data_IF_777235651469
#
_entry.id   IF_777235651469
#
_cell.length_a   1.000
_cell.length_b   1.000
_cell.length_c   1.000
_cell.angle_alpha   90.00
_cell.angle_beta   90.00
_cell.angle_gamma   90.00
#
_symmetry.space_group_name_H-M   'P 1'
#
loop_
_entity.id
_entity.type
_entity.pdbx_description
1 polymer ?
#
# COMPACT_ATOMS: atom_id res chain seq x y z
N UNK A 1 17.14 -16.44 -6.39
CA UNK A 1 16.87 -15.96 -5.57
C UNK A 1 16.73 -14.49 -5.52
N UNK A 2 15.94 -13.88 -5.94
CA UNK A 2 15.77 -11.94 -6.07
C UNK A 2 15.72 -11.88 -4.58
N UNK A 3 16.38 -10.91 -4.03
CA UNK A 3 16.26 -9.86 -2.92
C UNK A 3 15.70 -8.87 -3.34
N UNK A 4 14.87 -8.30 -2.36
CA UNK A 4 14.30 -6.93 -2.64
C UNK A 4 15.29 -5.33 -2.96
N UNK A 5 16.36 -6.19 -3.18
CA UNK A 5 17.52 -4.91 -4.09
C UNK A 5 17.31 -5.60 -5.07
N UNK A 6 17.04 -6.22 -5.50
CA UNK A 6 17.21 -5.83 -7.88
C UNK A 6 15.77 -6.02 -8.27
N UNK A 7 14.61 -5.37 -7.77
CA UNK A 7 13.57 -4.72 -7.85
C UNK A 7 13.77 -3.57 -8.83
N UNK A 8 13.29 -3.16 -9.63
CA UNK A 8 13.38 -1.86 -10.13
C UNK A 8 12.71 -0.85 -9.07
N UNK A 9 13.32 0.47 -9.01
CA UNK A 9 12.59 1.81 -8.04
C UNK A 9 11.50 2.10 -8.75
N UNK A 10 10.24 2.57 -7.64
CA UNK A 10 9.48 3.18 -8.60
C UNK A 10 9.49 4.32 -9.39
N UNK A 11 8.88 4.12 -10.71
CA UNK A 11 9.59 5.32 -11.27
C UNK A 11 8.53 6.75 -11.26
N UNK A 12 9.17 7.79 -11.34
CA UNK A 12 8.36 9.17 -11.96
C UNK A 12 7.70 8.70 -12.97
N UNK A 13 6.84 9.09 -13.37
CA UNK A 13 6.21 9.36 -15.12
C UNK A 13 6.81 11.01 -15.67
N UNK A 14 6.83 10.80 -16.56
CA UNK A 14 6.80 11.91 -17.85
C UNK A 14 5.65 13.08 -17.27
N UNK A 15 6.58 14.38 -16.62
CA UNK A 15 4.89 15.37 -16.35
C UNK A 15 4.02 15.79 -17.31
N UNK A 16 4.49 15.47 -18.42
CA UNK A 16 3.67 16.39 -20.21
C UNK A 16 2.54 14.93 -20.17
N UNK A 17 2.89 13.89 -20.24
CA UNK A 17 2.27 12.30 -20.15
C UNK A 17 1.12 12.06 -19.07
N UNK A 18 1.51 12.66 -17.45
CA UNK A 18 0.59 12.90 -15.93
C UNK A 18 -0.53 13.63 -16.37
N UNK A 19 -0.04 14.75 -17.26
CA UNK A 19 -0.78 15.90 -17.08
C UNK A 19 -2.22 15.79 -18.13
N UNK A 20 -1.63 15.05 -19.24
CA UNK A 20 -2.48 14.82 -20.64
C UNK A 20 -3.53 13.56 -20.23
N UNK A 21 -3.00 12.47 -19.56
CA UNK A 21 -3.92 11.49 -19.11
C UNK A 21 -4.79 11.89 -17.65
N UNK A 22 -4.38 13.36 -17.44
CA UNK A 22 -5.26 13.83 -15.65
C UNK A 22 -6.51 14.88 -16.31
N UNK A 23 -6.31 15.30 -18.06
CA UNK A 23 -7.47 15.55 -18.87
C UNK A 23 -8.32 15.01 -19.10
N UNK A 24 -7.72 13.82 -19.57
CA UNK A 24 -8.43 12.43 -20.15
C UNK A 24 -9.08 12.17 -18.89
N UNK A 25 -8.93 11.82 -18.29
CA UNK A 25 -9.49 11.33 -16.49
C UNK A 25 -10.46 12.10 -15.78
N UNK A 26 -10.38 13.39 -16.43
CA UNK A 26 -11.47 14.41 -16.15
C UNK A 26 -12.54 14.56 -16.40
N UNK A 27 -12.83 14.06 -18.06
CA UNK A 27 -13.94 14.46 -18.68
C UNK A 27 -14.83 14.02 -18.61
N UNK A 28 -15.40 12.56 -17.97
CA UNK A 28 -16.21 12.36 -17.36
C UNK A 28 -17.11 13.12 -16.23
N UNK A 29 -16.41 13.58 -15.51
CA UNK A 29 -16.39 14.52 -13.79
C UNK A 29 -16.69 15.88 -14.71
N UNK A 30 -16.48 16.79 -15.58
CA UNK A 30 -16.63 17.51 -16.32
C UNK A 30 -18.74 18.21 -15.53
N UNK A 31 -18.92 19.09 -14.88
CA UNK A 31 -20.35 19.39 -14.70
C UNK A 31 -20.98 20.07 -16.12
N UNK A 32 -19.75 20.66 -16.72
CA UNK A 32 -19.97 21.60 -18.35
C UNK A 32 -18.70 21.60 -19.31
N UNK A 33 -19.12 21.72 -20.19
CA UNK A 33 -18.33 22.15 -21.31
C UNK A 33 -17.24 22.94 -21.05
N UNK A 34 -17.83 24.36 -20.33
CA UNK A 34 -16.90 25.95 -19.94
C UNK A 34 -15.88 25.16 -18.83
N UNK A 35 -16.47 24.39 -17.62
CA UNK A 35 -15.32 24.16 -16.75
C UNK A 35 -14.83 22.89 -17.30
N UNK A 36 -14.67 22.28 -17.81
CA UNK A 36 -13.73 21.01 -18.55
C UNK A 36 -12.27 21.56 -19.28
N UNK A 37 -12.96 22.98 -20.20
CA UNK A 37 -12.09 23.59 -21.04
C UNK A 37 -11.41 25.08 -19.96
N UNK A 38 -11.73 24.92 -18.70
CA UNK A 38 -11.24 25.88 -17.92
C UNK A 38 -9.50 25.00 -17.07
N UNK A 39 -10.51 23.90 -17.14
CA UNK A 39 -9.94 22.77 -15.70
C UNK A 39 -8.78 22.67 -17.12
N UNK A 40 -8.83 22.43 -18.19
CA UNK A 40 -7.37 22.16 -19.32
C UNK A 40 -6.95 23.13 -19.49
N UNK A 41 -7.52 24.50 -19.39
CA UNK A 41 -6.17 25.49 -19.58
C UNK A 41 -5.30 25.64 -17.89
N UNK A 42 -6.25 25.49 -17.00
CA UNK A 42 -5.21 25.26 -16.11
C UNK A 42 -4.20 23.90 -16.03
N UNK A 43 -4.40 22.81 -16.32
CA UNK A 43 -3.50 21.67 -16.42
C UNK A 43 -2.55 22.00 -16.88
N UNK A 44 -2.82 22.42 -17.92
CA UNK A 44 -1.57 23.19 -18.97
C UNK A 44 -0.88 24.37 -18.68
N UNK A 45 -1.74 25.74 -17.93
CA UNK A 45 -0.71 26.51 -17.08
C UNK A 45 0.47 25.66 -16.14
N UNK A 46 -0.16 24.67 -15.01
CA UNK A 46 0.31 24.22 -14.58
C UNK A 46 2.00 23.36 -14.80
N UNK A 47 1.72 22.87 -16.03
CA UNK A 47 3.02 22.18 -17.01
C UNK A 47 4.29 23.42 -17.49
N UNK A 48 3.83 24.75 -17.53
CA UNK A 48 4.46 25.71 -18.59
C UNK A 48 6.01 25.84 -17.56
N UNK A 49 6.90 25.58 -18.32
CA UNK A 49 8.40 25.85 -17.77
C UNK A 49 8.25 26.80 -16.81
N UNK A 50 7.87 27.91 -16.60
CA UNK A 50 8.14 29.05 -15.20
C UNK A 50 6.78 28.68 -14.48
N UNK A 51 6.15 27.81 -14.21
CA UNK A 51 5.23 27.09 -13.33
C UNK A 51 5.65 26.14 -12.25
N UNK A 52 4.85 25.96 -11.46
CA UNK A 52 4.84 25.22 -10.14
C UNK A 52 5.24 23.58 -11.03
N UNK A 53 4.29 23.04 -12.12
CA UNK A 53 5.00 21.81 -12.49
C UNK A 53 5.91 21.40 -13.04
N UNK A 54 7.07 21.65 -13.44
CA UNK A 54 8.79 21.48 -13.22
C UNK A 54 9.10 21.40 -12.48
N UNK A 55 9.07 22.31 -11.23
CA UNK A 55 9.48 22.65 -10.26
C UNK A 55 9.34 21.14 -9.56
N UNK A 56 8.04 21.04 -9.06
CA UNK A 56 7.87 19.57 -8.33
C UNK A 56 8.07 18.45 -8.85
N UNK A 57 8.27 18.60 -10.65
CA UNK A 57 9.03 16.60 -11.06
C UNK A 57 9.93 17.18 -10.91
N UNK A 58 10.74 18.36 -10.88
CA UNK A 58 12.52 18.18 -10.83
C UNK A 58 12.34 17.27 -9.17
N UNK A 59 12.22 18.24 -8.02
CA UNK A 59 12.02 17.81 -7.03
C UNK A 59 11.35 15.93 -6.56
N UNK A 60 10.53 15.99 -7.41
CA UNK A 60 9.85 14.44 -7.16
C UNK A 60 10.70 13.05 -7.68
N UNK A 61 11.75 13.95 -8.70
CA UNK A 61 12.96 13.11 -9.14
C UNK A 61 13.56 13.19 -8.55
N UNK A 62 14.53 14.17 -8.25
CA UNK A 62 15.34 14.06 -7.06
C UNK A 62 15.17 13.25 -5.85
N UNK A 63 13.78 13.39 -5.21
CA UNK A 63 13.76 12.02 -4.01
C UNK A 63 13.56 10.53 -5.01
N UNK A 64 13.12 10.18 -5.68
CA UNK A 64 13.18 9.13 -6.41
C UNK A 64 14.39 8.18 -7.02
N UNK A 65 15.85 9.59 -6.82
CA UNK A 65 16.88 8.95 -7.11
C UNK A 65 17.22 8.56 -5.68
N UNK A 66 16.30 8.88 -4.53
CA UNK A 66 17.35 8.92 -3.71
C UNK A 66 16.83 7.60 -1.95
N UNK A 67 15.75 7.30 -3.44
CA UNK A 67 14.83 6.18 -2.75
C UNK A 67 14.35 5.35 -3.57
N UNK A 68 14.04 4.07 -3.06
CA UNK A 68 13.33 2.80 -3.70
C UNK A 68 12.44 2.63 -4.03
N UNK A 69 11.21 3.39 -3.57
CA UNK A 69 9.80 3.83 -3.71
C UNK A 69 9.55 5.57 -3.11
N UNK A 70 9.66 6.24 -3.89
CA UNK A 70 9.73 7.59 -3.38
C UNK A 70 7.83 7.98 -3.08
N UNK A 71 7.00 7.01 -3.04
CA UNK A 71 5.63 7.18 -2.90
C UNK A 71 5.56 6.55 -1.08
N UNK A 72 5.93 5.34 -0.96
CA UNK A 72 5.35 4.52 0.06
C UNK A 72 5.08 4.62 1.83
N UNK A 73 6.01 4.93 1.90
CA UNK A 73 6.03 5.12 3.11
C UNK A 73 5.82 6.73 3.90
N UNK A 74 6.46 7.64 3.39
CA UNK A 74 5.85 8.96 3.54
C UNK A 74 4.81 9.82 3.27
N UNK A 75 4.20 9.02 2.13
CA UNK A 75 3.07 9.47 1.31
C UNK A 75 2.23 8.78 1.46
N UNK A 76 1.91 7.85 0.38
CA UNK A 76 0.94 6.56 0.56
C UNK A 76 0.25 6.47 1.74
N UNK A 77 1.73 5.50 2.33
CA UNK A 77 0.66 4.92 3.83
C UNK A 77 0.35 6.17 4.61
N UNK A 78 1.09 7.19 4.75
CA UNK A 78 0.57 8.50 5.90
C UNK A 78 -0.71 8.68 5.32
N UNK A 79 -1.07 8.99 4.36
CA UNK A 79 -1.99 9.62 3.69
C UNK A 79 -3.36 8.83 3.23
N UNK A 80 -3.16 7.45 3.11
CA UNK A 80 -3.85 6.79 2.67
C UNK A 80 -4.93 5.97 3.76
N UNK A 81 -4.06 6.02 5.08
CA UNK A 81 -4.61 5.29 5.98
C UNK A 81 -3.93 5.50 7.47
N UNK A 82 -3.29 6.42 7.89
CA UNK A 82 -2.81 7.33 8.91
C UNK A 82 -3.36 8.49 9.45
N UNK A 83 -3.41 9.14 8.61
CA UNK A 83 -4.00 10.17 8.94
C UNK A 83 -5.51 10.50 8.87
N UNK A 84 -6.14 9.37 8.15
CA UNK A 84 -7.70 9.61 8.14
C UNK A 84 -8.04 9.13 9.61
N UNK A 85 -9.25 9.74 10.16
CA UNK A 85 -9.92 9.87 11.26
C UNK A 85 -11.41 8.81 11.34
N UNK A 86 -11.46 8.91 10.35
CA UNK A 86 -13.20 7.68 10.40
C UNK A 86 -12.28 6.39 10.82
N UNK A 87 -13.38 6.28 11.39
CA UNK A 87 -13.41 4.63 11.93
C UNK A 87 -12.52 3.55 11.27
N UNK A 88 -11.48 3.00 11.24
CA UNK A 88 -10.93 1.71 10.50
C UNK A 88 -11.94 0.76 10.14
N UNK A 89 -13.12 0.68 11.07
CA UNK A 89 -14.61 -0.30 10.89
C UNK A 89 -15.22 0.04 9.64
N UNK A 90 -15.14 -0.56 8.50
CA UNK A 90 -15.80 -0.68 7.56
C UNK A 90 -15.11 0.51 6.70
N UNK A 91 -14.80 1.81 6.95
CA UNK A 91 -14.09 2.25 6.12
C UNK A 91 -12.80 2.02 5.44
N UNK A 92 -12.03 1.62 6.54
CA UNK A 92 -10.51 0.88 5.95
C UNK A 92 -10.58 0.04 6.14
N UNK A 93 -10.73 -1.17 7.25
CA UNK A 93 -10.24 -2.58 7.19
C UNK A 93 -11.26 -3.69 6.33
N UNK A 94 -10.66 -4.29 5.53
CA UNK A 94 -11.62 -4.98 4.24
C UNK A 94 -11.64 -6.37 5.28
N UNK A 95 -13.26 -6.91 5.31
CA UNK A 95 -13.47 -8.39 5.90
C UNK A 95 -13.38 -8.70 4.71
N UNK A 96 -12.94 -10.59 5.15
CA UNK A 96 -12.87 -11.16 4.11
C UNK A 96 -13.64 -12.50 4.78
N UNK A 97 -14.56 -13.38 3.88
CA UNK A 97 -15.58 -14.17 4.31
C UNK A 97 -15.15 -15.55 3.74
N UNK A 98 -14.31 -16.28 4.55
CA UNK A 98 -14.08 -17.71 3.61
C UNK A 98 -15.34 -18.55 3.48
N UNK A 99 -14.81 -19.94 2.51
CA UNK A 99 -15.92 -20.81 2.21
C UNK A 99 -16.70 -21.40 3.44
N UNK A 100 -17.74 -21.71 3.87
CA UNK A 100 -18.92 -22.23 4.66
C UNK A 100 -18.17 -23.49 5.07
N UNK A 101 -17.69 -23.72 6.39
CA UNK A 101 -16.86 -25.05 6.44
C UNK A 101 -18.47 -26.06 7.27
N UNK A 102 -18.73 -26.71 6.58
CA UNK A 102 -20.03 -27.45 7.06
C UNK A 102 -19.69 -28.06 8.19
N UNK A 103 -20.43 -29.14 9.26
CA UNK A 103 -20.33 -29.95 10.14
C UNK A 103 -19.19 -29.32 11.28
N UNK A 104 -19.01 -28.38 11.46
CA UNK A 104 -18.86 -27.97 12.38
C UNK A 104 -19.70 -27.78 14.05
N UNK A 105 -19.87 -28.39 15.01
CA UNK A 105 -20.78 -28.40 15.54
C UNK A 105 -20.28 -28.67 17.08
N UNK A 106 -20.85 -27.83 18.06
CA UNK A 106 -20.31 -27.86 19.40
C UNK A 106 -18.85 -27.07 19.90
N UNK A 107 -18.80 -26.80 20.93
CA UNK A 107 -17.26 -25.92 21.27
C UNK A 107 -16.26 -26.70 21.11
N UNK A 108 -16.04 -28.21 21.19
CA UNK A 108 -14.97 -28.71 21.11
C UNK A 108 -14.39 -28.40 19.27
N UNK A 109 -15.85 -28.98 18.40
CA UNK A 109 -14.89 -28.90 17.28
C UNK A 109 -14.60 -27.48 16.66
N UNK A 110 -15.54 -26.31 17.00
CA UNK A 110 -15.28 -25.15 17.21
C UNK A 110 -14.04 -25.09 17.41
N UNK A 111 -12.96 -25.23 18.77
CA UNK A 111 -11.99 -25.32 19.09
C UNK A 111 -10.71 -25.91 18.63
N UNK A 112 -10.94 -26.94 17.72
CA UNK A 112 -10.31 -27.85 16.87
C UNK A 112 -9.81 -27.14 15.78
N UNK A 113 -11.11 -26.46 15.23
CA UNK A 113 -11.20 -25.63 13.89
C UNK A 113 -10.21 -24.64 13.93
N UNK A 114 -10.34 -23.43 14.75
CA UNK A 114 -9.88 -22.49 15.03
C UNK A 114 -8.33 -23.12 15.55
N UNK A 115 -8.26 -23.94 16.08
CA UNK A 115 -6.23 -24.54 16.21
C UNK A 115 -5.71 -24.97 15.28
N UNK A 116 -6.49 -25.37 14.43
CA UNK A 116 -5.58 -25.28 13.15
C UNK A 116 -5.66 -24.17 12.19
N UNK A 117 -6.29 -23.36 11.99
CA UNK A 117 -6.20 -22.23 11.48
C UNK A 117 -5.30 -21.43 12.31
N UNK A 118 -4.91 -21.00 13.50
CA UNK A 118 -3.73 -20.81 14.10
C UNK A 118 -2.41 -21.51 13.99
N UNK A 119 -2.63 -22.46 13.83
CA UNK A 119 -1.24 -23.36 13.06
C UNK A 119 -0.99 -23.31 12.08
N UNK A 120 -1.93 -23.00 10.96
CA UNK A 120 -1.25 -22.72 9.71
C UNK A 120 -0.97 -21.27 9.70
N UNK A 121 -1.43 -20.57 10.31
CA UNK A 121 -1.03 -18.73 10.39
C UNK A 121 -0.08 -19.11 10.95
N UNK A 122 0.69 -19.54 12.08
CA UNK A 122 2.23 -19.63 12.74
C UNK A 122 3.30 -20.41 11.40
N UNK A 123 2.94 -21.44 10.91
CA UNK A 123 3.32 -22.14 10.02
C UNK A 123 4.19 -21.42 9.02
N UNK A 124 2.69 -20.40 8.56
CA UNK A 124 3.06 -19.45 7.58
C UNK A 124 4.42 -18.93 7.67
N UNK A 125 3.78 -18.11 8.91
CA UNK A 125 4.86 -17.33 9.22
C UNK A 125 6.45 -17.44 9.12
N UNK A 126 6.40 -18.76 9.71
CA UNK A 126 7.59 -19.44 9.72
C UNK A 126 8.11 -19.72 8.45
N UNK A 127 7.37 -20.18 7.55
CA UNK A 127 7.78 -20.39 5.99
C UNK A 127 8.56 -19.21 5.54
N UNK A 128 7.98 -17.60 5.68
CA UNK A 128 8.11 -16.50 5.26
C UNK A 128 9.67 -16.37 6.05
N UNK A 129 9.44 -16.40 7.24
CA UNK A 129 10.86 -16.25 8.24
C UNK A 129 11.96 -17.26 7.84
N UNK A 130 11.75 -18.21 7.07
CA UNK A 130 13.10 -19.31 6.18
C UNK A 130 12.60 -19.21 4.81
N UNK A 131 12.60 -17.96 4.38
CA UNK A 131 12.85 -17.48 3.10
C UNK A 131 11.84 -17.85 2.07
N UNK A 132 10.34 -18.37 2.71
CA UNK A 132 9.81 -18.61 1.61
C UNK A 132 9.07 -17.50 1.13
N UNK A 133 8.98 -17.31 -0.13
CA UNK A 133 8.14 -16.48 -1.30
C UNK A 133 7.17 -16.84 -1.97
N UNK A 134 5.64 -16.60 -1.11
CA UNK A 134 4.05 -16.69 -1.89
C UNK A 134 4.20 -16.57 -3.46
N UNK A 135 4.58 -15.74 -3.96
CA UNK A 135 4.41 -15.76 -5.46
C UNK A 135 5.31 -16.11 -6.26
N UNK A 136 6.50 -16.82 -5.76
CA UNK A 136 7.53 -17.49 -6.54
C UNK A 136 8.26 -16.62 -6.51
N UNK A 137 9.63 -17.10 -7.90
CA UNK A 137 10.32 -16.06 -8.60
C UNK A 137 10.13 -15.33 -9.05
N UNK A 138 8.75 -14.79 -9.16
CA UNK A 138 8.09 -13.77 -9.97
C UNK A 138 8.59 -12.09 -9.64
N UNK A 139 8.95 -11.35 -10.61
CA UNK A 139 9.53 -9.51 -10.42
C UNK A 139 8.34 -8.76 -9.65
N UNK A 140 7.79 -9.59 -8.72
CA UNK A 140 6.95 -8.77 -7.72
C UNK A 140 7.40 -8.53 -6.46
N UNK A 141 6.99 -7.24 -5.75
CA UNK A 141 7.56 -7.10 -4.43
C UNK A 141 6.90 -7.91 -3.21
N UNK A 142 7.72 -8.83 -2.99
CA UNK A 142 6.93 -9.50 -1.52
C UNK A 142 6.95 -8.76 0.19
N UNK A 143 7.48 -7.58 0.08
CA UNK A 143 7.84 -7.09 1.15
C UNK A 143 6.54 -6.72 2.43
N UNK A 144 5.28 -6.98 1.62
CA UNK A 144 3.93 -7.11 2.23
C UNK A 144 3.29 -7.86 3.16
N UNK A 145 4.19 -8.99 2.90
CA UNK A 145 3.65 -10.43 3.48
C UNK A 145 4.75 -10.33 4.97
N UNK A 146 5.76 -9.70 5.23
CA UNK A 146 6.83 -9.51 5.67
C UNK A 146 6.25 -8.82 7.13
N UNK A 147 5.04 -7.64 7.07
CA UNK A 147 4.30 -6.74 7.61
C UNK A 147 2.80 -7.34 8.09
N UNK A 148 2.33 -8.84 7.87
CA UNK A 148 1.38 -9.15 8.35
C UNK A 148 1.10 -9.37 10.06
N UNK A 149 2.63 -10.23 10.11
CA UNK A 149 2.29 -10.91 11.59
C UNK A 149 3.21 -9.67 12.39
N UNK A 150 2.09 -9.29 13.80
CA UNK A 150 3.11 -9.09 14.78
C UNK A 150 3.06 -7.31 14.61
N UNK A 151 1.81 -6.81 13.38
CA UNK A 151 2.16 -5.58 13.28
C UNK A 151 1.22 -4.92 13.85
N UNK A 152 0.66 -3.81 14.29
CA UNK A 152 -0.34 -3.22 14.62
C UNK A 152 -0.46 -1.84 14.37
N UNK A 153 -1.52 -1.26 14.30
CA UNK A 153 -1.47 0.38 14.54
C UNK A 153 -1.68 0.58 15.78
N UNK A 154 -1.06 1.89 15.77
CA UNK A 154 -1.41 2.61 17.47
C UNK A 154 -1.72 3.89 16.85
N UNK A 155 -2.90 4.60 18.15
CA UNK A 155 -3.77 5.30 17.65
C UNK A 155 -2.63 6.91 18.19
N UNK A 156 -2.48 7.61 17.09
CA UNK A 156 -2.30 9.24 17.63
C UNK A 156 -3.15 10.05 17.60
N UNK A 157 -3.04 11.46 18.18
CA UNK A 157 -3.85 12.85 18.01
C UNK A 157 -4.73 13.23 17.09
N UNK A 158 -3.34 13.12 16.16
CA UNK A 158 -3.53 13.77 14.63
C UNK A 158 -2.85 12.49 13.40
N UNK A 159 -1.97 11.80 13.66
CA UNK A 159 -1.99 10.65 13.18
C UNK A 159 -1.18 9.95 13.69
N UNK A 160 -1.94 8.42 13.09
CA UNK A 160 -1.70 6.95 13.83
C UNK A 160 0.19 6.41 13.17
N UNK A 161 0.46 5.45 14.26
CA UNK A 161 1.60 5.05 13.54
C UNK A 161 1.62 3.49 13.17
N UNK A 162 2.62 2.82 13.07
CA UNK A 162 2.69 1.24 12.55
C UNK A 162 3.66 0.98 13.51
N UNK A 163 3.12 0.05 14.30
CA UNK A 163 3.97 -0.79 15.02
C UNK A 163 4.66 -2.32 14.61
N UNK A 164 5.61 -2.27 14.20
CA UNK A 164 6.25 -3.74 13.49
C UNK A 164 6.24 -4.54 14.60
N UNK A 165 6.28 -5.58 14.91
CA UNK A 165 6.55 -6.53 15.75
C UNK A 165 8.07 -7.70 14.54
N UNK A 166 9.08 -7.73 15.03
CA UNK A 166 10.21 -8.29 14.08
C UNK A 166 9.85 -9.43 13.89
N UNK A 167 9.89 -9.74 12.53
CA UNK A 167 9.75 -11.25 11.93
C UNK A 167 10.88 -11.83 12.60
N UNK A 168 12.26 -10.81 12.83
CA UNK A 168 13.95 -11.59 13.08
C UNK A 168 13.83 -11.75 15.00
N UNK A 169 12.42 -11.59 15.61
CA UNK A 169 12.80 -11.37 17.46
C UNK A 169 12.51 -13.20 17.78
N UNK A 170 12.71 -14.22 17.00
CA UNK A 170 12.85 -15.52 17.39
C UNK A 170 13.88 -16.12 17.49
N UNK A 171 14.84 -15.13 18.42
CA UNK A 171 16.14 -15.85 19.04
C UNK A 171 15.77 -15.98 20.32
N UNK A 172 16.02 -17.26 20.77
CA UNK A 172 15.75 -17.82 21.95
C UNK A 172 16.55 -17.07 23.08
N UNK A 173 15.80 -16.33 23.78
CA UNK A 173 16.22 -16.17 24.92
C UNK A 173 16.31 -17.85 25.87
#
# INVERSE_FOLDING_TARGET
KFSSLELPSLPVPQLSATLDRLKIAATPFAASMEDFTHFCALVEQFGEDNKAGPKFHKLLSQKAMQTKNWLSHDWWTQKAYLEGRDSVMIWSNPAFIGPKVSNIKGKENVALFVSKVIAEAIHFKQLLQNGYTPDGDKQICNDQYMKIYGTTRIPGDLIDTISYGDIKDNHCS
#
